data_IF_797555754414
#
_entry.id   IF_797555754414
#
_cell.length_a   1.000
_cell.length_b   1.000
_cell.length_c   1.000
_cell.angle_alpha   90.00
_cell.angle_beta   90.00
_cell.angle_gamma   90.00
#
_symmetry.space_group_name_H-M   'P 1'
#
loop_
_entity.id
_entity.type
_entity.pdbx_description
1 polymer ?
#
# COMPACT_ATOMS: atom_id res chain seq x y z
N UNK A 1 36.67 -0.06 -22.35
CA UNK A 1 35.07 -0.09 -22.30
C UNK A 1 34.29 -0.35 -23.42
N UNK A 2 33.03 -1.20 -23.36
CA UNK A 2 32.44 -0.69 -21.93
C UNK A 2 32.18 -2.11 -21.26
N UNK A 3 31.50 -2.15 -19.94
CA UNK A 3 31.30 -3.02 -18.64
C UNK A 3 30.29 -4.07 -19.40
N UNK A 4 30.68 -5.11 -19.19
CA UNK A 4 30.07 -6.75 -19.07
C UNK A 4 28.49 -6.10 -17.84
N UNK A 5 27.41 -5.48 -18.46
CA UNK A 5 26.28 -5.50 -18.02
C UNK A 5 26.26 -6.83 -17.26
N UNK A 6 25.65 -7.19 -16.18
CA UNK A 6 25.71 -8.73 -15.30
C UNK A 6 23.96 -8.74 -15.58
N UNK A 7 23.55 -9.60 -17.17
CA UNK A 7 22.58 -9.20 -17.62
C UNK A 7 21.81 -10.71 -16.12
N UNK A 8 20.76 -10.44 -15.67
CA UNK A 8 19.82 -10.78 -14.45
C UNK A 8 19.37 -12.11 -15.51
N UNK A 9 19.10 -13.31 -14.87
CA UNK A 9 18.38 -14.86 -15.10
C UNK A 9 17.28 -13.80 -15.53
N UNK A 10 16.07 -14.37 -16.53
CA UNK A 10 15.49 -14.69 -17.14
C UNK A 10 14.12 -14.31 -15.71
N UNK A 11 14.31 -15.31 -14.83
CA UNK A 11 13.65 -15.45 -13.29
C UNK A 11 13.55 -14.22 -12.35
N UNK A 12 14.97 -13.74 -12.57
CA UNK A 12 15.45 -12.49 -11.42
C UNK A 12 14.81 -10.97 -12.50
N UNK A 13 14.90 -11.29 -13.63
CA UNK A 13 14.17 -10.35 -14.53
C UNK A 13 12.08 -10.29 -14.26
N UNK A 14 11.57 -11.45 -14.22
CA UNK A 14 10.18 -11.80 -13.78
C UNK A 14 10.33 -11.20 -12.22
N UNK A 15 10.70 -11.65 -11.11
CA UNK A 15 10.71 -11.16 -9.92
C UNK A 15 11.06 -9.95 -9.75
N UNK A 16 12.11 -8.90 -10.71
CA UNK A 16 12.22 -7.43 -10.51
C UNK A 16 10.63 -7.03 -11.08
N UNK A 17 10.11 -7.19 -12.39
CA UNK A 17 9.23 -7.11 -12.91
C UNK A 17 8.00 -6.69 -11.90
N UNK A 18 7.57 -8.21 -11.54
CA UNK A 18 6.72 -8.07 -9.98
C UNK A 18 6.62 -7.32 -9.28
N UNK A 19 8.16 -6.76 -8.77
CA UNK A 19 8.36 -5.82 -7.85
C UNK A 19 8.19 -4.47 -7.85
N UNK A 20 8.24 -4.38 -8.77
CA UNK A 20 8.14 -2.73 -9.96
C UNK A 20 6.65 -2.43 -10.06
N UNK A 21 5.62 -3.97 -10.22
CA UNK A 21 4.25 -4.00 -10.63
C UNK A 21 3.54 -3.93 -9.22
N UNK A 22 3.76 -4.36 -8.51
CA UNK A 22 3.69 -4.06 -6.83
C UNK A 22 3.70 -2.61 -6.09
N UNK A 23 5.40 -2.28 -6.61
CA UNK A 23 5.74 -0.54 -6.20
C UNK A 23 4.68 0.26 -7.03
N UNK A 24 4.33 0.16 -8.05
CA UNK A 24 3.16 1.25 -8.78
C UNK A 24 1.96 0.58 -7.72
N UNK A 25 1.75 -0.53 -7.85
CA UNK A 25 -0.10 -0.62 -6.68
C UNK A 25 0.14 -0.52 -5.53
N UNK A 26 1.70 0.02 -4.90
CA UNK A 26 1.40 0.54 -3.80
C UNK A 26 1.32 1.75 -3.57
N UNK A 27 1.76 2.67 -4.57
CA UNK A 27 2.19 4.01 -4.63
C UNK A 27 0.78 4.79 -5.25
N UNK A 28 0.11 3.63 -6.01
CA UNK A 28 -1.85 4.64 -6.35
C UNK A 28 -2.15 3.99 -4.99
N UNK A 29 -1.95 2.99 -4.28
CA UNK A 29 -2.73 2.66 -2.59
C UNK A 29 -2.43 4.04 -1.93
N UNK A 30 -1.08 4.06 -1.52
CA UNK A 30 -0.67 5.15 -0.68
C UNK A 30 -1.42 6.88 -1.39
N UNK A 31 -1.24 7.09 -2.33
CA UNK A 31 -1.91 8.37 -2.81
C UNK A 31 -3.75 8.50 -2.56
N UNK A 32 -4.30 7.38 -3.09
CA UNK A 32 -5.86 7.29 -2.60
C UNK A 32 -5.87 7.71 -1.10
N UNK A 33 -5.03 6.49 -0.38
CA UNK A 33 -4.91 6.83 1.27
C UNK A 33 -4.87 8.57 1.42
N UNK A 34 -3.64 9.10 1.03
CA UNK A 34 -3.44 10.45 1.29
C UNK A 34 -4.41 11.28 0.75
N UNK A 35 -5.64 10.51 -0.61
CA UNK A 35 -5.97 11.59 -0.47
C UNK A 35 -7.52 11.56 0.41
N UNK A 36 -7.89 10.58 0.60
CA UNK A 36 -8.84 9.95 1.74
C UNK A 36 -8.40 10.87 3.12
N UNK A 37 -7.24 10.87 3.84
CA UNK A 37 -6.46 11.39 4.87
C UNK A 37 -6.55 12.91 4.91
N UNK A 38 -6.40 13.88 3.30
CA UNK A 38 -6.94 14.87 3.29
C UNK A 38 -8.53 15.46 3.19
N UNK A 39 -9.15 14.41 2.41
CA UNK A 39 -10.74 14.66 2.89
C UNK A 39 -11.01 14.82 4.26
N UNK A 40 -10.62 13.25 4.45
CA UNK A 40 -10.80 13.48 6.60
C UNK A 40 -10.10 15.26 7.06
N UNK A 41 -9.61 15.07 6.90
CA UNK A 41 -8.91 16.68 7.66
C UNK A 41 -9.34 17.54 7.02
N UNK A 42 -10.49 18.09 6.00
CA UNK A 42 -10.39 18.90 5.54
C UNK A 42 -12.34 18.74 6.08
N UNK A 43 -12.62 17.61 6.26
CA UNK A 43 -14.17 17.25 6.45
C UNK A 43 -14.08 17.55 8.20
N UNK A 44 -13.17 16.88 9.03
CA UNK A 44 -12.49 17.33 10.46
C UNK A 44 -12.75 19.23 10.75
N UNK A 45 -12.29 19.51 9.94
CA UNK A 45 -11.93 21.43 9.66
C UNK A 45 -13.15 21.89 9.21
N UNK A 46 -14.24 21.15 8.90
CA UNK A 46 -15.65 21.51 8.20
C UNK A 46 -16.88 20.86 9.04
N UNK A 47 -17.51 21.75 10.10
CA UNK A 47 -18.02 21.03 10.89
C UNK A 47 -19.40 20.66 10.18
N UNK A 48 -19.99 20.58 9.18
CA UNK A 48 -21.51 20.42 8.68
C UNK A 48 -21.23 18.94 7.56
N UNK A 49 -20.20 18.48 7.78
CA UNK A 49 -19.73 17.22 6.92
C UNK A 49 -20.88 16.22 6.82
N UNK A 50 -21.78 15.46 5.77
CA UNK A 50 -22.66 14.82 6.14
C UNK A 50 -22.52 13.54 6.31
N UNK A 51 -22.79 12.22 7.33
CA UNK A 51 -22.57 11.50 8.06
C UNK A 51 -22.52 10.40 6.75
N UNK A 52 -23.20 10.50 5.51
CA UNK A 52 -23.20 9.82 4.44
C UNK A 52 -21.55 9.69 4.15
N UNK A 53 -21.05 10.37 3.59
CA UNK A 53 -19.57 11.12 3.39
C UNK A 53 -18.46 10.07 4.18
N UNK A 54 -18.87 10.44 5.09
CA UNK A 54 -17.98 10.37 6.75
C UNK A 54 -17.89 8.54 6.40
N UNK A 55 -19.30 7.53 5.94
CA UNK A 55 -19.62 6.47 5.90
C UNK A 55 -18.97 6.07 4.91
N UNK A 56 -19.06 6.51 3.60
CA UNK A 56 -17.88 6.06 2.42
C UNK A 56 -16.78 6.12 2.17
N UNK A 57 -15.94 7.52 2.87
CA UNK A 57 -14.55 7.45 3.39
C UNK A 57 -14.38 5.94 4.40
N UNK A 58 -14.73 5.57 5.52
CA UNK A 58 -14.71 4.70 6.45
C UNK A 58 -14.68 3.07 5.43
N UNK A 59 -15.93 3.11 4.63
CA UNK A 59 -15.55 2.06 3.82
C UNK A 59 -14.71 1.85 2.59
N UNK A 60 -14.29 2.68 2.15
CA UNK A 60 -13.10 3.23 0.63
C UNK A 60 -12.18 2.51 1.87
N UNK A 61 -11.70 3.08 3.33
CA UNK A 61 -10.12 2.28 3.85
C UNK A 61 -10.85 1.53 3.89
N UNK A 62 -11.41 0.84 4.57
CA UNK A 62 -11.40 -0.74 4.42
C UNK A 62 -11.30 -1.77 3.55
N UNK A 63 -11.92 -1.05 2.13
CA UNK A 63 -11.67 -1.76 1.42
C UNK A 63 -10.27 -1.67 0.60
N UNK A 64 -9.37 -0.97 0.79
CA UNK A 64 -8.04 -0.50 0.46
C UNK A 64 -7.12 -1.28 1.51
N UNK A 65 -7.67 -1.02 3.01
CA UNK A 65 -6.83 -1.96 4.10
C UNK A 65 -7.04 -3.78 3.17
N UNK A 66 -8.14 -4.47 2.84
CA UNK A 66 -8.40 -5.50 2.26
C UNK A 66 -7.42 -5.58 0.75
N UNK A 67 -7.20 -4.97 0.11
CA UNK A 67 -6.44 -4.73 -1.62
C UNK A 67 -4.71 -4.69 -0.92
N UNK A 68 -4.60 -3.85 0.15
CA UNK A 68 -3.64 -3.66 0.87
C UNK A 68 -2.54 -5.28 1.15
N UNK A 69 -3.99 -6.10 2.06
CA UNK A 69 -3.48 -7.40 2.57
C UNK A 69 -3.20 -8.36 1.42
N UNK A 70 -3.87 -8.27 0.25
CA UNK A 70 -3.87 -9.35 -0.93
C UNK A 70 -3.02 -8.84 -1.57
N UNK A 71 -2.09 -7.61 -1.81
CA UNK A 71 -0.90 -7.15 -2.52
C UNK A 71 -0.14 -7.77 -1.68
N UNK A 72 0.37 -7.79 -0.52
CA UNK A 72 1.24 -8.37 0.75
C UNK A 72 1.54 -9.91 0.68
N UNK A 73 0.31 -10.29 0.64
CA UNK A 73 0.20 -11.84 0.69
C UNK A 73 0.44 -12.90 -0.58
N UNK A 74 -0.10 -12.29 -1.54
CA UNK A 74 0.32 -12.60 -3.20
C UNK A 74 1.17 -12.31 -3.96
N UNK A 75 1.61 -11.07 -3.77
CA UNK A 75 2.70 -10.12 -4.31
C UNK A 75 4.14 -10.24 -3.45
N UNK A 76 4.38 -9.31 -2.60
CA UNK A 76 5.53 -9.45 -1.15
C UNK A 76 6.03 -10.85 -1.46
N UNK A 77 5.06 -11.74 -0.46
CA UNK A 77 5.25 -12.52 -0.06
C UNK A 77 5.19 -14.04 -0.74
N UNK A 78 4.69 -13.51 -2.02
CA UNK A 78 4.73 -15.13 -3.21
C UNK A 78 6.18 -14.58 -4.16
N UNK A 79 6.81 -13.56 -3.93
CA UNK A 79 7.87 -13.76 -4.83
C UNK A 79 9.38 -14.86 -3.79
N UNK A 80 9.13 -15.71 -4.83
CA UNK A 80 10.04 -17.09 -4.35
C UNK A 80 11.71 -16.49 -5.12
N UNK A 81 12.60 -16.25 -3.95
CA UNK A 81 13.69 -15.53 -4.12
C UNK A 81 15.08 -17.08 -3.88
N UNK A 82 14.21 -18.23 -4.30
CA UNK A 82 15.24 -19.10 -4.02
C UNK A 82 15.80 -19.46 -5.28
N UNK A 83 15.06 -19.52 -6.08
CA UNK A 83 15.82 -20.03 -7.55
C UNK A 83 16.65 -19.01 -7.96
N UNK A 84 17.11 -17.57 -6.78
CA UNK A 84 17.66 -16.37 -7.83
C UNK A 84 19.45 -17.07 -7.82
N UNK A 85 19.95 -16.90 -9.02
CA UNK A 85 21.77 -17.12 -8.95
C UNK A 85 22.39 -15.66 -8.85
N UNK A 86 21.61 -14.67 -9.22
CA UNK A 86 21.78 -13.18 -9.06
C UNK A 86 21.23 -11.99 -8.90
N UNK A 87 21.41 -11.21 -8.01
CA UNK A 87 20.48 -10.00 -7.58
C UNK A 87 19.41 -10.32 -6.96
N UNK A 88 19.57 -11.68 -5.44
CA UNK A 88 18.96 -12.26 -4.79
C UNK A 88 18.99 -11.32 -3.48
N UNK A 89 19.99 -10.68 -3.32
CA UNK A 89 20.05 -9.31 -2.31
C UNK A 89 18.96 -8.53 -2.87
N UNK A 90 19.27 -7.65 -3.85
CA UNK A 90 18.52 -6.75 -4.17
C UNK A 90 16.92 -6.93 -4.27
N UNK A 91 16.48 -7.91 -4.41
CA UNK A 91 15.23 -8.35 -4.79
C UNK A 91 14.78 -8.48 -3.07
N UNK A 92 15.46 -9.01 -2.44
CA UNK A 92 15.24 -9.16 -1.23
C UNK A 92 15.21 -7.77 -0.26
N UNK A 93 15.73 -7.31 -0.70
CA UNK A 93 16.24 -5.82 -0.10
C UNK A 93 15.07 -5.12 -0.57
N UNK A 94 14.57 -5.08 -1.68
CA UNK A 94 13.45 -4.63 -2.31
C UNK A 94 12.06 -5.10 -1.84
N UNK A 95 12.12 -6.44 -1.17
CA UNK A 95 10.82 -7.04 -0.78
C UNK A 95 10.74 -6.54 1.05
N UNK A 96 11.82 -6.28 1.07
CA UNK A 96 11.62 -6.17 2.69
C UNK A 96 11.00 -4.58 2.81
N UNK A 97 12.05 -3.64 1.73
CA UNK A 97 11.12 -2.14 1.55
C UNK A 97 9.92 -1.85 1.88
N UNK A 98 9.11 -3.11 0.30
CA UNK A 98 7.71 -2.83 -0.26
C UNK A 98 7.01 -3.53 1.17
N UNK A 99 7.79 -4.28 2.02
CA UNK A 99 6.70 -5.02 3.06
C UNK A 99 7.20 -3.79 4.11
N UNK A 100 7.86 -2.82 4.60
CA UNK A 100 7.88 -1.92 5.17
C UNK A 100 7.04 -0.70 4.92
N UNK A 101 7.06 -0.75 3.77
CA UNK A 101 5.79 0.02 2.93
C UNK A 101 4.95 0.13 3.39
N UNK A 102 3.87 -1.30 3.02
CA UNK A 102 2.71 -1.57 3.00
C UNK A 102 2.70 -1.45 4.46
N UNK A 103 2.85 -2.29 5.85
CA UNK A 103 3.27 -2.03 6.77
C UNK A 103 2.92 -0.48 7.35
N UNK A 104 3.51 0.36 6.91
CA UNK A 104 3.05 2.04 7.16
C UNK A 104 1.74 2.30 6.51
N UNK A 105 1.65 2.09 5.22
CA UNK A 105 0.14 2.21 4.85
C UNK A 105 -0.52 1.87 5.62
N UNK A 106 -0.94 0.63 5.92
CA UNK A 106 -1.74 -0.10 6.53
C UNK A 106 -1.76 0.56 7.85
N UNK A 107 -0.80 1.20 9.03
CA UNK A 107 -0.86 1.70 9.57
C UNK A 107 -1.80 3.24 10.29
N UNK A 108 -1.29 4.02 9.04
CA UNK A 108 -2.04 5.25 8.46
C UNK A 108 -3.50 4.82 8.07
N UNK A 109 -3.57 3.64 7.27
CA UNK A 109 -5.21 3.42 7.21
C UNK A 109 -6.16 2.87 8.19
N UNK A 110 -5.64 2.17 9.24
CA UNK A 110 -5.89 1.81 10.21
C UNK A 110 -6.33 2.65 11.07
N UNK A 111 -5.27 4.03 11.42
CA UNK A 111 -5.93 5.43 12.13
C UNK A 111 -6.58 6.02 11.39
N UNK A 112 -6.42 6.29 10.37
CA UNK A 112 -7.70 6.44 9.84
C UNK A 112 -9.45 6.21 9.91
N UNK A 113 -9.01 4.67 9.37
CA UNK A 113 -10.61 4.29 9.85
C UNK A 113 -11.18 4.18 11.14
N UNK A 114 -10.11 4.19 11.91
CA UNK A 114 -10.64 4.78 13.60
C UNK A 114 -11.41 5.91 14.10
N UNK A 115 -10.18 6.86 13.57
CA UNK A 115 -10.79 8.25 13.29
C UNK A 115 -12.22 8.55 12.68
N UNK A 116 -12.39 7.87 11.79
CA UNK A 116 -13.93 8.28 10.54
C UNK A 116 -14.78 7.26 11.52
N UNK A 117 -14.16 5.84 12.23
CA UNK A 117 -15.69 5.61 12.92
C UNK A 117 -16.36 5.98 14.54
N UNK A 118 -14.89 7.22 15.22
CA UNK A 118 -15.68 7.46 15.93
C UNK A 118 -16.56 9.06 15.20
N UNK A 119 -15.75 9.21 14.59
CA UNK A 119 -16.89 10.89 13.72
C UNK A 119 -18.46 10.27 13.56
N UNK A 120 -18.28 8.75 12.86
CA UNK A 120 -19.81 8.23 12.34
C UNK A 120 -20.17 8.56 13.40
N UNK A 121 -19.92 7.81 15.04
CA UNK A 121 -20.94 7.57 15.92
C UNK A 121 -21.00 8.52 16.41
N UNK A 122 -20.61 10.08 16.61
CA UNK A 122 -20.81 11.09 17.16
C UNK A 122 -21.81 11.75 16.55
N UNK A 123 -21.18 11.70 15.12
CA UNK A 123 -23.00 12.34 13.83
C UNK A 123 -24.14 12.06 13.80
N UNK A 124 -24.07 10.63 15.08
CA UNK A 124 -25.68 9.93 15.25
C UNK A 124 -27.01 10.57 16.67
N UNK A 125 -26.49 11.93 16.41
CA UNK A 125 -26.92 13.26 17.57
C UNK A 125 -27.75 14.17 16.90
#
# INVERSE_FOLDING_TARGET
>A
MPSRSRAYSSASEAALQSLNNLQLAIAKLERRVKEIEWQVAVHNATANVPKSELVESKDAIAQMCGSLDKLQFHGVDGIITADLVTGKDDIRDQRKLLNKQCEAIRSTMLSLHAQLTTHVATTSS
#
